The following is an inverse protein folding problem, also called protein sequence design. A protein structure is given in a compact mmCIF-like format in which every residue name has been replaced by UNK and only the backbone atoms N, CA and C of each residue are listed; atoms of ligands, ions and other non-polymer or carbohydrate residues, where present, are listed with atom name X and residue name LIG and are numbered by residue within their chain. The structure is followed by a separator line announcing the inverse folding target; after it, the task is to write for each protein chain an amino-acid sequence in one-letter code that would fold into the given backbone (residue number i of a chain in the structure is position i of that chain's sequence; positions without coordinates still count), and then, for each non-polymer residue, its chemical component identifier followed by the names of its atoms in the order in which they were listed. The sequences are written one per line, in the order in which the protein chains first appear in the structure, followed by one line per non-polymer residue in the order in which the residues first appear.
data_IF_536138686654
#
_entry.id   IF_536138686654
#
_cell.length_a   1.000
_cell.length_b   1.000
_cell.length_c   1.000
_cell.angle_alpha   90.00
_cell.angle_beta   90.00
_cell.angle_gamma   90.00
#
_symmetry.space_group_name_H-M   'P 1'
#
loop_
_entity.id
_entity.type
_entity.pdbx_description
1 polymer ?
#
# COMPACT_ATOMS: atom_id res chain seq x y z
N UNK A 1 -16.29 -22.01 10.89
CA UNK A 1 -16.80 -21.42 10.81
C UNK A 1 -16.58 -21.16 9.69
N UNK A 2 -16.70 -21.41 9.32
CA UNK A 2 -16.47 -21.17 8.19
C UNK A 2 -15.93 -20.31 7.94
N UNK A 3 -16.23 -20.41 7.69
CA UNK A 3 -15.80 -19.33 6.87
C UNK A 3 -15.88 -19.43 5.73
N UNK A 4 -16.39 -19.77 5.29
CA UNK A 4 -15.86 -20.38 3.65
C UNK A 4 -16.51 -18.79 2.88
N UNK A 5 -16.93 -17.94 3.62
CA UNK A 5 -16.79 -17.12 3.24
C UNK A 5 -15.52 -16.57 2.21
N UNK A 6 -15.05 -16.91 2.00
CA UNK A 6 -14.00 -16.38 1.32
C UNK A 6 -13.93 -15.95 0.12
N UNK A 7 -15.08 -16.03 -0.30
CA UNK A 7 -15.66 -14.94 -1.71
C UNK A 7 -15.17 -13.77 -0.79
N UNK A 8 -16.41 -13.30 0.02
CA UNK A 8 -16.65 -11.98 0.91
C UNK A 8 -14.90 -11.42 1.38
N UNK A 9 -14.73 -12.90 1.84
CA UNK A 9 -13.14 -12.06 2.44
C UNK A 9 -11.98 -11.50 1.67
N UNK A 10 -12.40 -11.94 0.62
CA UNK A 10 -11.21 -11.62 -0.54
C UNK A 10 -11.53 -10.44 -1.26
N UNK A 11 -13.00 -10.32 -1.32
CA UNK A 11 -13.26 -8.48 -1.48
C UNK A 11 -12.93 -7.50 -0.44
N UNK A 12 -12.64 -7.97 0.81
CA UNK A 12 -12.08 -6.97 1.80
C UNK A 12 -10.65 -7.16 1.65
N UNK A 13 -9.88 -7.36 0.61
CA UNK A 13 -8.35 -7.65 0.24
C UNK A 13 -8.47 -6.54 -0.87
N UNK A 14 -9.05 -6.05 -1.37
CA UNK A 14 -9.17 -5.28 -2.79
C UNK A 14 -9.49 -3.38 -2.72
N UNK A 15 -8.64 -2.90 -3.03
CA UNK A 15 -8.49 -1.52 -2.75
C UNK A 15 -8.57 -0.83 -4.27
N UNK A 16 -9.53 0.43 -4.58
CA UNK A 16 -10.02 0.51 -6.07
C UNK A 16 -10.21 1.72 -5.66
N UNK A 17 -9.35 2.73 -6.68
CA UNK A 17 -9.52 4.21 -6.93
C UNK A 17 -9.31 4.51 -8.71
N UNK A 18 -9.61 5.42 -8.77
CA UNK A 18 -9.68 5.83 -10.18
C UNK A 18 -8.19 5.77 -10.95
N UNK A 19 -8.23 4.29 -11.55
CA UNK A 19 -6.76 4.43 -12.18
C UNK A 19 -5.83 3.52 -11.80
N UNK A 20 -6.32 2.67 -10.60
CA UNK A 20 -5.90 2.06 -9.58
C UNK A 20 -5.94 0.90 -9.08
N UNK A 21 -5.99 0.16 -8.84
CA UNK A 21 -7.06 -1.18 -8.42
C UNK A 21 -5.72 -2.18 -7.84
N UNK A 22 -5.37 -2.39 -6.08
CA UNK A 22 -4.81 -3.27 -5.18
C UNK A 22 -5.17 -4.03 -4.90
N UNK A 23 -4.94 -5.72 -5.50
CA UNK A 23 -5.33 -6.77 -4.87
C UNK A 23 -4.69 -7.69 -3.84
N UNK A 24 -4.69 -7.81 -2.70
CA UNK A 24 -3.53 -8.60 -2.07
C UNK A 24 -4.19 -9.57 -1.82
N UNK A 25 -5.39 -10.34 -2.21
CA UNK A 25 -5.40 -11.73 -2.23
C UNK A 25 -4.83 -12.18 -3.82
N UNK A 26 -4.43 -11.71 -4.70
CA UNK A 26 -3.65 -12.02 -5.70
C UNK A 26 -2.79 -11.67 -5.86
N UNK A 27 -2.57 -10.34 -4.72
CA UNK A 27 -1.04 -9.52 -5.06
C UNK A 27 -0.71 -9.58 -6.28
N UNK A 28 -1.93 -8.40 -6.99
CA UNK A 28 -2.19 -7.84 -8.28
C UNK A 28 -1.94 -6.53 -7.60
N UNK A 29 -1.33 -5.84 -8.82
CA UNK A 29 -1.86 -3.88 -8.86
C UNK A 29 -2.30 -3.66 -10.54
N UNK A 30 -3.08 -3.03 -10.40
CA UNK A 30 -3.34 -2.76 -12.13
C UNK A 30 -3.12 -0.93 -11.84
N UNK A 31 -2.70 -0.73 -12.82
CA UNK A 31 -2.05 1.15 -12.79
C UNK A 31 -2.81 1.65 -14.17
N UNK A 32 -3.95 2.05 -14.51
CA UNK A 32 -4.73 2.36 -15.83
C UNK A 32 -4.87 0.93 -16.52
N UNK A 33 -5.50 0.17 -16.03
CA UNK A 33 -5.52 -0.94 -16.59
C UNK A 33 -4.55 -2.22 -16.98
N UNK A 34 -3.28 -2.02 -16.37
CA UNK A 34 -2.05 -2.46 -16.92
C UNK A 34 -1.31 -2.79 -15.64
N UNK A 35 -1.18 -4.45 -15.68
CA UNK A 35 -0.66 -5.06 -14.70
C UNK A 35 0.72 -4.58 -14.11
N UNK A 36 1.15 -4.05 -12.83
CA UNK A 36 2.64 -3.55 -12.48
C UNK A 36 2.58 -4.64 -11.49
N UNK A 37 4.19 -4.93 -11.70
CA UNK A 37 4.57 -5.73 -10.90
C UNK A 37 5.83 -5.14 -10.41
N UNK A 38 5.68 -5.79 -8.86
CA UNK A 38 6.37 -5.40 -7.49
C UNK A 38 6.39 -6.76 -6.46
N UNK A 39 7.62 -6.45 -5.80
CA UNK A 39 7.69 -7.48 -4.45
C UNK A 39 6.80 -7.43 -3.79
N UNK A 40 5.83 -8.36 -3.05
CA UNK A 40 5.51 -8.70 -2.24
C UNK A 40 5.84 -7.45 -0.59
N UNK A 41 6.74 -6.95 0.18
CA UNK A 41 6.14 -6.65 0.46
C UNK A 41 6.10 -4.43 0.09
N UNK A 42 6.31 -4.29 -0.80
CA UNK A 42 5.87 -3.18 -1.87
C UNK A 42 5.01 -2.81 -2.11
N UNK A 43 4.01 -4.22 -2.30
CA UNK A 43 2.45 -4.32 -2.36
C UNK A 43 1.65 -4.14 -1.17
N UNK A 44 2.41 -4.91 -0.30
CA UNK A 44 1.49 -4.96 0.99
C UNK A 44 1.61 -3.07 1.67
N UNK A 45 2.85 -2.69 1.34
CA UNK A 45 2.98 -1.47 2.09
C UNK A 45 1.69 -0.81 1.05
N UNK A 46 1.83 -0.37 -0.22
CA UNK A 46 0.70 0.18 -0.97
C UNK A 46 -0.47 -0.03 -0.06
N UNK A 47 -0.86 -1.75 -0.31
CA UNK A 47 -2.18 -1.65 0.46
C UNK A 47 -2.69 -1.12 1.40
N UNK A 48 -1.85 -1.49 2.33
CA UNK A 48 -2.14 -0.43 3.42
C UNK A 48 -2.02 0.69 3.90
N UNK A 49 -1.43 1.47 2.94
CA UNK A 49 -1.42 3.09 3.15
C UNK A 49 -3.01 3.49 2.26
N UNK A 50 -2.89 2.61 1.42
CA UNK A 50 -4.48 3.31 0.50
C UNK A 50 -5.71 2.24 1.30
N UNK A 51 -5.47 1.19 2.07
CA UNK A 51 -6.72 1.02 2.41
C UNK A 51 -6.84 2.10 3.89
N UNK A 52 -6.78 2.95 4.29
CA UNK A 52 -6.72 4.04 5.02
C UNK A 52 -6.54 5.53 4.56
N UNK A 53 -7.17 5.51 3.34
CA UNK A 53 -7.21 6.95 2.21
C UNK A 53 -7.19 7.99 3.62
N UNK A 54 -6.04 9.20 3.65
CA UNK A 54 -5.76 10.76 3.91
C UNK A 54 -5.21 10.20 5.67
N UNK A 55 -5.00 9.16 5.68
CA UNK A 55 -4.47 8.96 6.82
C UNK A 55 -3.05 9.02 6.90
N UNK A 56 -2.22 9.52 7.82
CA UNK A 56 -1.02 9.86 8.59
C UNK A 56 -0.45 8.56 9.09
N UNK A 57 0.71 7.90 8.68
CA UNK A 57 1.34 6.83 9.11
C UNK A 57 2.75 6.88 9.19
N UNK A 58 3.08 7.31 10.38
CA UNK A 58 4.99 6.91 10.88
C UNK A 58 5.57 5.92 10.18
N UNK A 59 7.24 6.24 10.09
CA UNK A 59 7.82 5.54 9.02
C UNK A 59 7.84 4.04 10.08
N UNK A 60 7.80 4.45 11.47
CA UNK A 60 7.80 3.46 12.82
C UNK A 60 6.76 2.15 12.66
N UNK A 61 5.21 3.66 12.66
CA UNK A 61 4.02 2.01 12.46
C UNK A 61 4.10 1.57 10.84
N UNK A 62 4.20 1.96 9.48
CA UNK A 62 4.73 1.24 8.63
C UNK A 62 5.51 0.51 9.06
N UNK A 63 6.93 0.02 9.65
CA UNK A 63 7.54 -0.66 9.47
C UNK A 63 7.22 -1.79 10.43
N UNK A 64 6.63 -1.92 11.15
CA UNK A 64 5.74 -2.77 12.35
C UNK A 64 4.80 -3.21 11.70
N UNK A 65 4.18 -2.18 11.03
CA UNK A 65 2.74 -3.32 10.08
C UNK A 65 3.02 -4.11 9.28
N UNK A 66 4.09 -3.76 8.32
CA UNK A 66 4.76 -4.85 7.27
C UNK A 66 5.75 -5.25 7.67
N UNK A 67 6.88 -4.90 8.14
CA UNK A 67 7.78 -5.97 8.41
C UNK A 67 7.56 -6.77 9.61
N UNK A 68 6.77 -6.17 10.87
CA UNK A 68 6.34 -6.92 11.86
C UNK A 68 7.58 -5.96 13.13
N UNK A 69 6.89 -6.14 14.47
CA UNK A 69 8.16 -5.05 15.29
C UNK A 69 9.22 -6.12 15.65
N UNK A 70 9.08 -7.34 14.91
CA UNK A 70 10.47 -7.98 15.51
C UNK A 70 11.87 -7.60 14.42
N UNK A 71 11.08 -6.91 13.29
CA UNK A 71 12.32 -7.04 12.81
C UNK A 71 13.50 -5.95 13.46
N UNK A 72 14.82 -6.20 12.97
CA UNK A 72 15.29 -5.56 13.21
C UNK A 72 16.38 -4.73 12.17
N UNK A 73 15.16 -3.49 11.85
CA UNK A 73 16.20 -2.78 10.22
C UNK A 73 16.08 -1.31 10.92
N UNK A 74 15.72 -0.81 10.05
CA UNK A 74 15.92 0.52 9.78
C UNK A 74 14.72 1.24 9.50
N UNK A 75 14.24 2.46 9.49
CA UNK A 75 13.00 2.83 8.93
C UNK A 75 13.04 3.49 7.39
N UNK A 76 14.53 3.53 7.37
CA UNK A 76 14.97 3.57 5.90
C UNK A 76 14.18 2.91 5.17
N UNK A 77 14.43 1.55 5.17
CA UNK A 77 13.26 0.32 4.68
C UNK A 77 12.13 0.77 3.61
N UNK A 78 11.46 1.56 4.76
CA UNK A 78 9.99 2.02 4.62
C UNK A 78 10.64 3.26 3.68
N UNK A 79 11.21 4.00 3.50
CA UNK A 79 11.87 5.20 2.73
C UNK A 79 11.88 4.60 0.88
N UNK A 80 13.06 3.76 1.21
CA UNK A 80 13.48 2.62 0.03
C UNK A 80 12.41 2.28 -0.95
N UNK A 81 11.36 1.87 0.25
CA UNK A 81 9.88 1.24 -0.70
C UNK A 81 8.85 1.91 -1.13
N UNK A 82 9.09 3.08 -0.23
CA UNK A 82 8.20 4.38 -1.03
C UNK A 82 8.42 5.01 -2.11
N UNK A 83 9.71 4.97 -2.24
CA UNK A 83 10.40 5.66 -3.91
C UNK A 83 10.28 4.51 -4.94
N UNK A 84 10.75 3.30 -4.53
CA UNK A 84 10.32 2.23 -5.47
C UNK A 84 8.55 2.10 -5.79
N UNK A 85 7.79 1.76 -4.81
CA UNK A 85 6.15 2.62 -5.47
C UNK A 85 6.46 3.58 -6.37
N UNK A 86 6.51 4.82 -5.91
CA UNK A 86 6.42 6.01 -6.64
C UNK A 86 6.61 6.07 -7.89
N UNK A 87 7.89 5.53 -8.34
CA UNK A 87 8.39 5.17 -9.49
C UNK A 87 8.02 4.53 -10.63
N UNK A 88 6.92 3.40 -10.57
CA UNK A 88 5.81 2.08 -10.39
C UNK A 88 5.07 3.00 -10.67
N UNK A 89 4.28 3.66 -9.87
CA UNK A 89 2.97 3.90 -9.91
C UNK A 89 2.47 5.17 -10.08
N UNK A 90 3.60 6.01 -10.15
CA UNK A 90 3.45 7.81 -10.16
C UNK A 90 1.72 8.17 -10.17
N UNK A 91 1.72 9.52 -9.72
CA UNK A 91 0.48 10.15 -9.06
C UNK A 91 -0.31 10.21 -9.98
N UNK A 92 -1.47 10.05 -9.63
CA UNK A 92 -2.69 10.22 -10.48
C UNK A 92 -3.51 11.05 -9.56
N UNK A 93 -4.80 11.80 -10.50
CA UNK A 93 -5.31 13.11 -10.61
C UNK A 93 -6.44 12.94 -9.18
N UNK A 94 -6.82 11.59 -8.71
CA UNK A 94 -7.53 11.21 -8.09
C UNK A 94 -6.98 11.13 -6.60
N UNK A 95 -5.32 10.52 -7.06
CA UNK A 95 -5.28 9.66 -5.73
C UNK A 95 -3.23 10.27 -5.74
N UNK A 96 -2.68 10.57 -4.57
CA UNK A 96 -1.32 10.50 -4.95
C UNK A 96 -0.26 9.34 -3.60
N UNK A 97 0.71 8.79 -3.77
CA UNK A 97 1.33 8.73 -2.11
C UNK A 97 2.13 9.44 -2.07
N UNK A 98 2.26 10.48 -0.72
CA UNK A 98 2.47 11.49 -0.47
C UNK A 98 3.42 11.52 1.13
N UNK A 99 4.64 12.19 0.99
CA UNK A 99 4.75 12.71 2.08
C UNK A 99 4.33 13.38 3.06
N UNK A 100 4.74 13.13 4.77
CA UNK A 100 4.26 14.21 5.40
C UNK A 100 5.36 14.68 5.89
N UNK A 101 6.32 15.77 5.99
CA UNK A 101 7.21 15.75 6.32
C UNK A 101 7.89 15.86 7.94
N UNK A 102 8.59 15.49 8.34
CA UNK A 102 8.55 15.14 9.97
C UNK A 102 8.10 14.22 10.40
N UNK A 103 6.77 13.55 9.86
CA UNK A 103 6.19 12.66 10.30
C UNK A 103 5.87 10.97 9.54
N UNK A 104 5.42 11.26 8.26
CA UNK A 104 5.64 9.69 7.51
C UNK A 104 5.09 9.75 6.30
N UNK A 105 4.24 9.27 5.77
CA UNK A 105 3.19 9.05 4.64
C UNK A 105 1.60 8.79 4.65
N UNK A 106 0.90 8.97 3.37
CA UNK A 106 -0.10 8.64 3.30
C UNK A 106 -0.58 8.84 2.29
N UNK A 107 -1.31 7.74 1.87
CA UNK A 107 -2.39 7.61 0.58
C UNK A 107 -3.75 8.58 0.47
N UNK A 108 -3.32 10.02 -0.41
CA UNK A 108 -4.23 10.71 -0.26
C UNK A 108 -5.16 10.76 -1.22
N UNK A 109 -5.95 10.78 -1.11
CA UNK A 109 -7.69 10.54 -2.45
C UNK A 109 -7.90 11.84 -2.00
N UNK A 110 -8.19 12.50 -3.57
CA UNK A 110 -8.95 13.65 -3.63
C UNK A 110 -10.64 13.59 -3.69
#
# INVERSE_FOLDING_TARGET
MPKPEVPAVDKGKCVEYPGIEINLTNYSVLVDGQNVEMPPKELELLYFLASSPNQVFTREQLLDQIWGYEYIGDTRTVDVHIKRLREKIKDHNGWSLSTVWGIGYKFEVK
#
